data_IF_139901319482
#
_entry.id   IF_139901319482
#
_cell.length_a   1.000
_cell.length_b   1.000
_cell.length_c   1.000
_cell.angle_alpha   90.00
_cell.angle_beta   90.00
_cell.angle_gamma   90.00
#
_symmetry.space_group_name_H-M   'P 1'
#
loop_
_entity.id
_entity.type
_entity.pdbx_description
1 polymer ?
#
# COMPACT_ATOMS: atom_id res chain seq x y z
N UNK A 1 -26.40 3.48 -3.97
CA UNK A 1 -24.71 2.75 -4.00
C UNK A 1 -24.58 3.04 -3.16
N UNK A 2 -23.80 2.13 -2.01
CA UNK A 2 -22.82 1.76 -0.96
C UNK A 2 -22.07 1.18 -1.80
N UNK A 3 -20.64 2.47 -2.41
CA UNK A 3 -19.32 1.55 -3.14
C UNK A 3 -18.26 1.55 -1.97
N UNK A 4 -17.04 1.16 -1.80
CA UNK A 4 -16.14 0.54 -0.80
C UNK A 4 -15.33 0.03 -1.79
N UNK A 5 -14.15 0.22 -1.54
CA UNK A 5 -12.59 0.31 -2.12
C UNK A 5 -12.36 -1.16 -1.32
N UNK A 6 -12.60 -2.69 -2.12
CA UNK A 6 -12.23 -3.75 -1.70
C UNK A 6 -10.95 -4.22 -1.19
N UNK A 7 -10.07 -4.40 -2.88
CA UNK A 7 -8.71 -3.89 -2.74
C UNK A 7 -8.05 -3.46 -3.67
N UNK A 8 -6.82 -3.16 -4.07
CA UNK A 8 -6.09 -2.80 -4.84
C UNK A 8 -4.80 -3.65 -5.22
N UNK A 9 -4.02 -3.85 -6.30
CA UNK A 9 -3.11 -4.72 -6.42
C UNK A 9 -1.97 -4.06 -6.72
N UNK A 10 -1.30 -4.34 -5.92
CA UNK A 10 0.18 -3.91 -6.62
C UNK A 10 1.06 -4.62 -7.00
N UNK A 11 1.92 -4.68 -7.88
CA UNK A 11 2.91 -5.18 -8.56
C UNK A 11 4.77 -4.94 -7.75
N UNK A 12 4.86 -6.10 -6.87
CA UNK A 12 6.27 -5.95 -6.61
C UNK A 12 7.28 -7.14 -7.27
N UNK A 13 8.35 -6.96 -6.87
CA UNK A 13 9.64 -7.83 -7.35
C UNK A 13 9.71 -8.76 -6.29
N UNK A 14 9.48 -8.80 -5.12
CA UNK A 14 9.91 -9.55 -3.74
C UNK A 14 8.56 -9.38 -2.84
N UNK A 15 7.57 -10.36 -2.42
CA UNK A 15 6.50 -10.45 -2.12
C UNK A 15 6.71 -10.29 -0.40
N UNK A 16 7.71 -10.88 0.34
CA UNK A 16 8.26 -11.18 1.44
C UNK A 16 9.12 -9.81 2.13
N UNK A 17 9.43 -9.24 1.12
CA UNK A 17 9.95 -7.97 1.10
C UNK A 17 9.60 -7.08 1.56
N UNK A 18 8.59 -6.97 0.38
CA UNK A 18 7.21 -5.96 0.43
C UNK A 18 6.38 -5.93 1.80
N UNK A 19 5.86 -7.47 2.18
CA UNK A 19 5.22 -7.71 3.72
C UNK A 19 5.96 -7.20 4.48
N UNK A 20 7.18 -7.44 4.34
CA UNK A 20 7.91 -7.08 6.04
C UNK A 20 7.83 -5.51 5.19
N UNK A 21 7.93 -4.75 4.72
CA UNK A 21 7.88 -3.05 4.71
C UNK A 21 6.24 -2.81 5.03
N UNK A 22 5.75 -3.20 4.64
CA UNK A 22 4.05 -3.14 5.02
C UNK A 22 3.91 -3.59 6.81
N UNK A 23 4.24 -4.82 6.74
CA UNK A 23 3.62 -5.18 8.32
C UNK A 23 4.97 -4.33 9.00
N UNK A 24 6.01 -4.28 9.16
CA UNK A 24 7.17 -3.53 10.12
C UNK A 24 7.68 -2.17 9.89
N UNK A 25 7.84 -1.09 8.94
CA UNK A 25 7.62 0.20 8.34
C UNK A 25 6.37 0.87 8.46
N UNK A 26 5.49 0.60 8.10
CA UNK A 26 4.09 0.91 8.11
C UNK A 26 3.15 0.51 8.98
N UNK A 27 2.88 -0.68 9.53
CA UNK A 27 2.65 -0.82 10.93
C UNK A 27 1.05 -1.81 10.32
N UNK A 28 1.03 -2.20 9.19
CA UNK A 28 -0.19 -2.69 8.47
C UNK A 28 -0.54 -4.24 9.05
N UNK A 29 -1.41 -4.95 9.29
CA UNK A 29 -1.57 -6.35 9.64
C UNK A 29 -1.78 -7.48 8.32
N UNK A 30 -0.31 -8.10 8.50
CA UNK A 30 -0.88 -9.18 7.21
C UNK A 30 -1.73 -9.53 6.95
N UNK A 31 -2.26 -10.32 5.69
CA UNK A 31 -3.30 -10.62 5.29
C UNK A 31 -3.47 -12.17 4.66
N UNK A 32 -3.26 -13.50 4.93
CA UNK A 32 -2.63 -14.41 4.36
C UNK A 32 -0.84 -14.68 4.62
N UNK A 33 -0.46 -13.96 5.60
CA UNK A 33 0.64 -13.87 5.81
C UNK A 33 1.22 -15.20 6.13
N UNK A 34 1.17 -15.94 6.89
CA UNK A 34 1.49 -16.83 7.12
C UNK A 34 1.47 -18.27 6.63
N UNK A 35 0.23 -18.13 5.91
CA UNK A 35 -0.47 -19.22 4.47
C UNK A 35 0.46 -18.74 3.44
N UNK A 36 0.99 -18.07 2.81
CA UNK A 36 1.71 -17.31 1.83
C UNK A 36 3.26 -17.84 2.35
N UNK A 37 3.86 -17.77 3.54
CA UNK A 37 4.88 -18.30 3.95
C UNK A 37 5.23 -19.83 3.93
N UNK A 38 4.23 -20.16 4.42
CA UNK A 38 3.75 -21.59 4.36
C UNK A 38 3.89 -22.54 2.93
N UNK A 39 3.83 -21.20 1.60
CA UNK A 39 3.39 -22.06 0.15
C UNK A 39 2.04 -22.30 0.16
N UNK A 40 1.21 -21.71 0.97
CA UNK A 40 -0.30 -22.03 0.86
C UNK A 40 -1.13 -21.26 0.45
N UNK A 41 -0.66 -19.89 0.14
CA UNK A 41 -1.26 -18.75 -0.89
C UNK A 41 -0.44 -18.03 -1.29
N UNK A 42 -0.74 -17.77 -2.93
CA UNK A 42 0.01 -17.58 -3.78
C UNK A 42 0.48 -16.07 -3.81
N UNK A 43 -0.05 -14.94 -2.92
CA UNK A 43 0.02 -13.96 -2.88
C UNK A 43 0.10 -13.39 -1.36
N UNK A 44 0.78 -12.61 -0.32
CA UNK A 44 0.00 -12.17 1.00
C UNK A 44 -0.43 -10.56 0.57
N UNK A 45 -1.40 -10.28 1.32
CA UNK A 45 -2.05 -8.81 1.51
C UNK A 45 -1.56 -8.29 2.63
N UNK A 46 -2.18 -6.71 2.76
CA UNK A 46 -1.80 -6.72 3.97
C UNK A 46 -3.43 -5.72 4.05
N UNK A 47 -3.97 -5.67 5.10
CA UNK A 47 -5.08 -4.62 5.79
C UNK A 47 -5.15 -3.12 5.72
N UNK A 48 -5.63 -2.74 4.80
CA UNK A 48 -5.74 -1.23 5.24
C UNK A 48 -7.05 -0.54 6.24
N UNK A 49 -7.97 -0.96 6.28
CA UNK A 49 -9.37 -1.32 6.96
C UNK A 49 -10.19 -2.33 6.64
N UNK A 50 -10.99 -2.25 8.07
CA UNK A 50 -12.02 -3.64 7.91
C UNK A 50 -12.40 -4.42 6.50
N UNK A 51 -12.55 -3.34 5.28
CA UNK A 51 -12.95 -3.70 4.32
C UNK A 51 -12.24 -3.22 2.93
N UNK A 52 -10.76 -3.07 3.32
CA UNK A 52 -10.39 -2.91 2.28
C UNK A 52 -8.63 -3.59 2.88
N UNK A 53 -8.28 -4.39 1.73
CA UNK A 53 -6.99 -4.94 1.83
C UNK A 53 -6.05 -4.45 0.44
N UNK A 54 -4.53 -4.58 0.65
CA UNK A 54 -3.86 -4.19 -0.26
C UNK A 54 -3.14 -5.85 -1.21
N UNK A 55 -3.26 -6.45 -1.98
CA UNK A 55 -2.88 -7.60 -2.43
C UNK A 55 -1.18 -7.13 -3.54
N UNK A 56 -0.28 -8.22 -2.44
CA UNK A 56 1.16 -7.82 -3.16
C UNK A 56 1.22 -9.37 -4.05
N UNK A 57 1.38 -9.00 -5.17
CA UNK A 57 1.67 -9.49 -6.44
C UNK A 57 3.10 -9.54 -7.29
N UNK A 58 3.90 -10.66 -7.72
CA UNK A 58 4.64 -10.36 -8.46
C UNK A 58 4.30 -10.10 -10.01
N UNK A 59 5.56 -10.25 -10.96
CA UNK A 59 5.32 -9.45 -12.36
C UNK A 59 5.10 -11.19 -12.97
N UNK A 60 5.62 -11.98 -12.39
CA UNK A 60 5.38 -13.28 -12.61
C UNK A 60 4.17 -13.72 -12.85
N UNK A 61 3.29 -13.57 -12.05
CA UNK A 61 1.82 -13.35 -11.78
C UNK A 61 1.28 -13.18 -12.86
N UNK A 62 1.60 -11.90 -13.51
CA UNK A 62 0.85 -10.99 -14.48
C UNK A 62 0.20 -11.70 -15.51
N UNK A 63 0.72 -12.61 -16.23
CA UNK A 63 0.15 -13.45 -17.17
C UNK A 63 -1.01 -14.07 -16.66
N UNK A 64 -1.36 -14.74 -15.18
CA UNK A 64 -2.37 -15.40 -14.63
C UNK A 64 -3.33 -14.49 -14.12
N UNK A 65 -3.19 -13.08 -13.97
CA UNK A 65 -4.09 -12.18 -13.82
C UNK A 65 -4.62 -11.57 -14.86
N UNK A 66 -4.06 -11.77 -15.75
CA UNK A 66 -4.53 -11.25 -17.48
C UNK A 66 -5.52 -12.25 -17.81
N UNK A 67 -5.28 -13.38 -17.86
CA UNK A 67 -6.24 -14.27 -17.72
C UNK A 67 -7.57 -14.14 -16.81
N UNK A 68 -7.33 -14.15 -15.68
CA UNK A 68 -8.20 -13.72 -14.51
C UNK A 68 -9.22 -12.56 -15.40
N UNK A 69 -8.70 -11.69 -15.40
CA UNK A 69 -9.20 -10.20 -15.48
C UNK A 69 -9.69 -9.79 -17.04
N UNK A 70 -9.21 -10.71 -18.21
CA UNK A 70 -9.31 -10.56 -19.49
C UNK A 70 -8.35 -8.88 -19.67
N UNK A 71 -7.83 -8.25 -18.98
CA UNK A 71 -7.09 -7.08 -19.34
C UNK A 71 -5.64 -7.50 -19.85
N UNK A 72 -5.04 -7.30 -20.99
CA UNK A 72 -3.45 -7.49 -21.00
C UNK A 72 -2.66 -6.75 -20.82
N UNK A 73 -1.41 -6.28 -20.12
CA UNK A 73 -0.54 -5.40 -20.58
C UNK A 73 -1.02 -4.97 -19.12
N UNK A 74 -1.60 -5.25 -18.11
CA UNK A 74 -2.27 -4.67 -16.61
C UNK A 74 -0.63 -4.32 -15.88
N UNK A 75 -0.06 -5.76 -15.97
CA UNK A 75 1.13 -5.90 -15.10
C UNK A 75 1.90 -4.38 -15.42
N UNK A 76 2.38 -3.45 -14.55
CA UNK A 76 3.54 -2.51 -14.25
C UNK A 76 2.44 -1.21 -14.54
N UNK A 77 1.40 -1.49 -14.56
CA UNK A 77 0.49 0.38 -14.35
C UNK A 77 -0.43 0.54 -13.61
N UNK A 78 -0.68 1.31 -13.93
CA UNK A 78 -0.12 2.95 -12.94
C UNK A 78 -1.36 3.58 -12.41
N UNK A 79 -1.08 2.72 -11.09
CA UNK A 79 -1.60 3.76 -10.08
C UNK A 79 -0.73 4.82 -9.70
N UNK A 80 -0.91 6.16 -10.10
CA UNK A 80 0.11 6.97 -9.45
C UNK A 80 0.27 7.01 -8.56
N UNK A 81 0.18 6.76 -7.28
CA UNK A 81 -0.14 6.66 -5.67
C UNK A 81 -1.53 6.14 -5.31
N UNK A 82 -1.30 5.53 -3.89
CA UNK A 82 -2.75 5.60 -2.80
C UNK A 82 -2.21 5.91 -2.05
N UNK A 83 -3.49 6.61 -1.30
CA UNK A 83 -3.41 7.45 -0.53
C UNK A 83 -3.98 6.75 0.93
N UNK A 84 -3.42 6.73 2.47
CA UNK A 84 -3.59 6.04 3.25
C UNK A 84 -4.09 7.11 4.20
N UNK A 85 -5.28 7.35 5.07
CA UNK A 85 -5.55 8.56 6.17
C UNK A 85 -5.31 7.52 7.23
N UNK A 86 -4.58 8.40 8.20
CA UNK A 86 -4.04 7.96 9.81
C UNK A 86 -4.63 9.11 10.87
N UNK A 87 -4.78 8.67 12.09
CA UNK A 87 -4.75 9.87 13.08
C UNK A 87 -3.24 10.46 13.04
N UNK A 88 -3.25 11.90 13.77
CA UNK A 88 -2.33 12.53 13.95
C UNK A 88 -1.19 11.65 14.71
N UNK A 89 -1.33 11.44 15.34
CA UNK A 89 -0.50 10.45 16.30
C UNK A 89 0.41 9.95 15.64
N UNK A 90 -0.36 8.29 14.63
CA UNK A 90 -0.32 7.51 13.51
C UNK A 90 0.73 8.02 13.05
N UNK A 91 0.68 9.70 12.31
CA UNK A 91 1.05 10.22 11.12
C UNK A 91 2.64 10.70 11.82
N UNK A 92 2.38 11.18 12.79
CA UNK A 92 4.13 11.54 13.50
C UNK A 92 4.49 10.72 13.28
N UNK A 93 4.17 9.62 14.15
CA UNK A 93 5.13 8.43 14.37
C UNK A 93 5.51 7.42 13.62
N UNK A 94 4.68 7.53 12.39
CA UNK A 94 4.95 6.57 10.84
C UNK A 94 6.39 7.75 10.05
N UNK A 95 6.42 8.88 10.57
CA UNK A 95 7.77 10.07 10.17
C UNK A 95 9.10 8.93 10.65
N UNK A 96 8.82 9.18 12.14
CA UNK A 96 10.29 8.74 12.93
C UNK A 96 10.55 7.23 12.34
N UNK A 97 9.51 5.96 12.28
CA UNK A 97 9.77 4.96 11.26
C UNK A 97 10.30 4.99 9.87
N UNK A 98 9.90 5.77 9.31
CA UNK A 98 10.09 5.58 7.78
C UNK A 98 12.04 6.25 8.15
N UNK A 99 12.06 7.03 9.08
CA UNK A 99 13.06 7.92 9.02
C UNK A 99 14.19 6.69 9.46
N UNK A 100 13.98 5.56 10.13
CA UNK A 100 14.29 4.73 11.20
C UNK A 100 15.00 3.45 10.32
N UNK A 101 13.97 3.10 9.59
CA UNK A 101 14.22 2.62 8.18
C UNK A 101 14.87 2.58 7.05
N UNK A 102 15.55 4.10 7.33
CA UNK A 102 16.04 4.52 5.36
C UNK A 102 14.91 4.87 4.73
N UNK A 103 14.00 4.88 4.72
CA UNK A 103 12.62 5.61 3.84
C UNK A 103 12.57 6.68 3.52
N UNK A 104 13.00 7.36 2.38
CA UNK A 104 12.86 8.85 2.75
C UNK A 104 11.69 9.57 1.93
N UNK A 105 11.04 10.40 2.72
CA UNK A 105 10.07 11.10 2.26
C UNK A 105 10.23 11.87 0.86
N UNK A 106 9.84 11.46 -0.11
CA UNK A 106 9.79 12.18 -1.31
C UNK A 106 9.17 13.36 -1.43
N UNK A 107 8.02 13.87 -0.61
CA UNK A 107 6.96 14.91 -0.85
C UNK A 107 6.43 14.78 0.23
N UNK A 108 6.22 16.18 0.75
CA UNK A 108 5.19 16.74 1.79
C UNK A 108 4.30 17.74 1.45
N UNK A 109 3.02 17.74 1.89
CA UNK A 109 2.25 18.94 1.56
C UNK A 109 1.37 19.49 3.12
N UNK A 110 0.68 20.38 3.00
CA UNK A 110 -0.39 20.94 3.86
C UNK A 110 -1.76 21.52 3.05
N UNK A 111 -2.68 21.29 3.65
CA UNK A 111 -3.89 21.38 2.95
C UNK A 111 -4.53 21.00 1.81
N UNK A 112 -4.12 20.06 1.29
CA UNK A 112 -4.04 19.24 0.47
C UNK A 112 -5.51 18.41 0.72
N UNK A 113 -6.66 18.63 -1.30
CA UNK A 113 -8.10 17.89 -0.85
C UNK A 113 -7.78 16.13 -1.08
N UNK A 114 -8.83 15.54 -0.50
CA UNK A 114 -8.98 14.18 -0.41
C UNK A 114 -10.44 13.59 0.04
N UNK A 115 -10.32 12.57 0.44
CA UNK A 115 -11.47 12.27 0.63
C UNK A 115 -12.78 12.64 1.72
N UNK A 116 -11.99 12.92 2.94
CA UNK A 116 -12.53 14.05 3.93
C UNK A 116 -12.54 15.44 3.83
N UNK A 117 -12.10 15.89 2.88
CA UNK A 117 -11.77 16.97 2.50
C UNK A 117 -10.13 17.72 2.14
N UNK A 118 -10.11 19.02 3.04
CA UNK A 118 -8.63 19.42 3.50
C UNK A 118 -8.13 18.82 4.27
N UNK A 119 -6.79 17.91 4.21
CA UNK A 119 -6.05 17.24 4.87
C UNK A 119 -5.28 18.43 5.63
N UNK A 120 -4.52 18.07 6.71
CA UNK A 120 -3.99 19.26 7.20
C UNK A 120 -2.02 18.65 6.85
N UNK A 121 -2.05 17.73 6.78
CA UNK A 121 -0.37 17.62 6.05
C UNK A 121 -0.59 16.00 5.60
N UNK A 122 0.09 16.01 4.26
CA UNK A 122 0.46 14.92 3.90
C UNK A 122 1.60 14.63 3.46
N UNK A 123 2.74 13.72 3.27
CA UNK A 123 3.72 12.75 2.79
C UNK A 123 3.46 11.99 1.87
N UNK A 124 4.54 12.10 1.01
CA UNK A 124 5.13 10.75 0.01
C UNK A 124 6.14 10.34 0.03
N UNK A 125 5.82 8.94 -0.12
CA UNK A 125 7.26 8.04 0.09
C UNK A 125 7.02 6.99 -0.87
N UNK A 126 8.08 5.88 -1.62
CA UNK A 126 7.86 4.91 -2.46
C UNK A 126 7.89 3.50 -1.31
N UNK A 127 7.38 2.59 -1.56
CA UNK A 127 7.89 1.48 -0.88
C UNK A 127 8.83 0.52 -2.01
N UNK A 128 9.59 -0.79 -1.21
CA UNK A 128 10.74 -1.39 -2.15
C UNK A 128 10.51 -1.05 -3.33
N UNK A 129 9.46 -1.75 -4.43
CA UNK A 129 9.18 -1.54 -6.01
C UNK A 129 9.02 -0.21 -6.45
N UNK A 130 9.09 0.93 -5.56
CA UNK A 130 8.85 2.13 -6.45
C UNK A 130 7.75 2.53 -6.29
N UNK A 131 6.06 2.19 -5.71
CA UNK A 131 4.55 2.16 -5.56
C UNK A 131 4.63 3.46 -4.55
N UNK A 132 4.12 4.33 -5.24
CA UNK A 132 4.31 5.91 -4.32
C UNK A 132 3.36 5.80 -3.46
N UNK A 133 2.88 5.61 -2.34
CA UNK A 133 2.60 5.61 -1.15
C UNK A 133 2.21 7.31 -0.69
N UNK A 134 0.66 7.55 -0.26
CA UNK A 134 0.87 9.11 -0.02
C UNK A 134 0.37 8.77 1.84
N UNK A 135 0.08 9.67 2.41
CA UNK A 135 0.20 9.30 4.07
C UNK A 135 -0.33 10.58 4.45
N UNK A 136 -1.61 10.99 4.76
CA UNK A 136 -2.48 12.01 5.10
C UNK A 136 -3.16 11.69 6.88
N UNK A 137 -3.28 13.05 7.04
CA UNK A 137 -4.32 13.08 8.16
C UNK A 137 -5.33 14.45 8.39
N UNK A 138 -6.54 14.11 8.69
CA UNK A 138 -7.49 15.14 9.00
C UNK A 138 -7.57 15.78 10.32
N UNK A 139 -7.61 17.22 10.33
CA UNK A 139 -8.38 17.93 11.89
C UNK A 139 -9.66 17.33 12.28
#
# INVERSE_FOLDING_TARGET
>A
MDVRLDHLVCWVSDQLHSLHFYEQVIGLPGVRAEAFREGKAAFPSVRITAETILDLMTYDASMGVEESTGVKGSAGHPINHFCLAVGKEDFDELQVRLKQHGVEITGSGVNSFGAQGIASETMFFPDPDGNVLEVRYYE
#
